data_IF_205002611920
#
_entry.id   IF_205002611920
#
_cell.length_a   1.000
_cell.length_b   1.000
_cell.length_c   1.000
_cell.angle_alpha   90.00
_cell.angle_beta   90.00
_cell.angle_gamma   90.00
#
_symmetry.space_group_name_H-M   'P 1'
#
loop_
_entity.id
_entity.type
_entity.pdbx_description
1 polymer ?
#
# COMPACT_ATOMS: atom_id res chain seq x y z
N UNK A 1 -4.28 -15.61 6.73
CA UNK A 1 -3.48 -14.91 5.37
C UNK A 1 -2.33 -14.78 5.86
N UNK A 2 -1.80 -14.75 6.66
CA UNK A 2 -0.37 -14.13 7.36
C UNK A 2 0.91 -15.41 6.98
N UNK A 3 0.21 -16.39 7.45
CA UNK A 3 0.84 -17.74 6.87
C UNK A 3 0.99 -18.01 5.37
N UNK A 4 0.20 -17.61 4.96
CA UNK A 4 0.35 -17.70 3.33
C UNK A 4 1.27 -16.50 2.78
N UNK A 5 1.17 -15.14 3.28
CA UNK A 5 2.43 -14.23 2.92
C UNK A 5 3.45 -14.81 3.34
N UNK A 6 3.61 -15.11 4.58
CA UNK A 6 4.99 -15.53 5.03
C UNK A 6 5.54 -16.91 3.63
N UNK A 7 4.62 -17.41 3.75
CA UNK A 7 5.11 -18.88 3.03
C UNK A 7 5.62 -18.00 1.28
N UNK A 8 4.55 -17.30 1.05
CA UNK A 8 4.87 -16.77 -0.56
C UNK A 8 6.13 -15.76 -0.36
N UNK A 9 6.54 -15.34 0.31
CA UNK A 9 7.88 -14.12 0.93
C UNK A 9 8.97 -14.90 0.54
N UNK A 10 8.99 -16.61 1.70
CA UNK A 10 10.00 -17.05 2.03
C UNK A 10 10.34 -18.31 0.50
N UNK A 11 9.23 -18.42 -0.51
CA UNK A 11 9.43 -18.54 -1.50
C UNK A 11 10.16 -17.53 -2.25
N UNK A 12 9.65 -16.36 -2.59
CA UNK A 12 10.29 -14.90 -3.04
C UNK A 12 12.18 -15.74 -2.92
N UNK A 13 12.12 -14.85 -1.52
CA UNK A 13 13.69 -15.04 -1.16
C UNK A 13 14.30 -16.23 -1.58
N UNK A 14 13.61 -17.54 -1.58
CA UNK A 14 14.65 -18.64 -2.02
C UNK A 14 15.03 -18.82 -2.99
N UNK A 15 13.99 -18.14 -4.14
CA UNK A 15 14.24 -17.95 -5.32
C UNK A 15 14.44 -16.87 -6.19
N UNK A 16 14.94 -15.75 -5.80
CA UNK A 16 15.98 -14.75 -5.73
C UNK A 16 17.64 -15.35 -5.37
N UNK A 17 17.46 -15.71 -3.71
CA UNK A 17 18.96 -15.99 -3.42
C UNK A 17 19.84 -17.18 -5.07
N UNK A 18 18.55 -18.27 -5.27
CA UNK A 18 19.25 -18.85 -6.56
C UNK A 18 18.95 -18.16 -7.99
N UNK A 19 18.38 -16.94 -8.15
CA UNK A 19 18.57 -15.90 -9.23
C UNK A 19 18.45 -14.62 -8.76
N UNK A 20 19.53 -14.14 -9.88
CA UNK A 20 19.89 -12.40 -9.73
C UNK A 20 19.46 -11.32 -10.55
N UNK A 21 18.02 -11.42 -10.57
CA UNK A 21 17.51 -10.22 -11.63
C UNK A 21 16.32 -9.40 -10.73
N UNK A 22 15.55 -9.47 -9.83
CA UNK A 22 14.78 -9.38 -9.31
C UNK A 22 14.39 -8.04 -8.00
N UNK A 23 15.23 -8.91 -7.63
CA UNK A 23 16.01 -8.02 -5.70
C UNK A 23 16.75 -7.16 -6.06
N UNK A 24 17.98 -7.06 -7.27
CA UNK A 24 18.46 -5.64 -7.70
C UNK A 24 17.43 -4.34 -8.44
N UNK A 25 16.24 -4.69 -8.33
CA UNK A 25 15.46 -3.65 -8.94
C UNK A 25 14.28 -3.10 -7.72
N UNK A 26 14.81 -3.42 -6.86
CA UNK A 26 13.92 -3.00 -5.51
C UNK A 26 14.44 -2.53 -4.90
N UNK A 27 14.43 -0.84 -4.45
CA UNK A 27 14.69 0.21 -3.75
C UNK A 27 15.12 -0.28 -2.50
N UNK A 28 16.44 0.33 -1.97
CA UNK A 28 16.55 -0.07 -0.20
C UNK A 28 15.27 0.85 0.65
N UNK A 29 15.48 -0.17 1.65
CA UNK A 29 14.67 -0.33 2.61
C UNK A 29 13.18 0.17 2.09
N UNK A 30 12.78 -0.52 0.99
CA UNK A 30 11.12 -0.46 0.06
C UNK A 30 10.66 -1.47 1.63
N UNK A 31 9.32 -1.26 1.09
CA UNK A 31 7.65 -1.68 1.79
C UNK A 31 7.29 -2.54 0.71
N UNK A 32 7.70 -3.79 0.84
CA UNK A 32 7.38 -4.98 -0.10
C UNK A 32 6.21 -5.74 -0.02
N UNK A 33 5.29 -6.02 -0.89
CA UNK A 33 3.75 -6.07 -1.19
C UNK A 33 4.00 -7.92 -2.07
N UNK A 34 3.04 -8.63 -1.33
CA UNK A 34 2.83 -9.50 -2.86
C UNK A 34 1.30 -9.67 -3.19
N UNK A 35 1.43 -9.66 -4.88
CA UNK A 35 0.13 -9.86 -5.63
C UNK A 35 0.49 -11.09 -6.09
N UNK A 36 -0.75 -12.11 -6.42
CA UNK A 36 -0.65 -12.83 -7.53
C UNK A 36 -1.71 -13.11 -7.97
N UNK A 37 -2.06 -13.07 -9.53
CA UNK A 37 -2.93 -13.46 -10.36
C UNK A 37 -4.41 -14.81 -10.03
N UNK A 38 -3.58 -15.57 -9.31
CA UNK A 38 -4.32 -16.62 -8.63
C UNK A 38 -4.59 -17.03 -7.26
N UNK A 39 -4.55 -15.49 -6.16
CA UNK A 39 -4.58 -15.24 -4.91
C UNK A 39 -5.23 -14.10 -4.93
N UNK A 40 -6.38 -14.22 -5.69
CA UNK A 40 -7.20 -12.64 -5.05
C UNK A 40 -7.18 -12.10 -3.75
N UNK A 41 -7.10 -12.51 -2.67
CA UNK A 41 -7.81 -12.85 -1.34
C UNK A 41 -6.53 -11.96 -0.69
N UNK A 42 -5.17 -12.94 -0.80
CA UNK A 42 -3.58 -12.70 -0.46
C UNK A 42 -3.16 -11.26 -1.25
N UNK A 43 -3.85 -10.65 -2.63
CA UNK A 43 -3.44 -9.88 -3.90
C UNK A 43 -4.12 -8.52 -2.76
N UNK A 44 -5.82 -8.82 -2.44
CA UNK A 44 -6.50 -7.53 -1.77
C UNK A 44 -5.99 -6.89 -0.58
N UNK A 45 -5.42 -8.40 0.34
CA UNK A 45 -5.32 -8.16 1.50
C UNK A 45 -4.05 -7.00 1.75
N UNK A 46 -3.22 -7.39 0.72
CA UNK A 46 -1.99 -6.73 0.56
C UNK A 46 -1.77 -5.12 0.06
N UNK A 47 -2.92 -4.75 -0.63
CA UNK A 47 -2.96 -3.95 -1.56
C UNK A 47 -3.51 -3.22 -0.48
N UNK A 48 -4.73 -3.45 0.32
CA UNK A 48 -5.46 -2.95 1.46
C UNK A 48 -4.17 -2.41 2.76
N UNK A 49 -3.69 -3.41 3.02
CA UNK A 49 -2.52 -2.59 4.04
C UNK A 49 -1.00 -1.74 3.56
N UNK A 50 -1.15 -1.94 2.08
CA UNK A 50 -0.24 -0.36 1.05
C UNK A 50 -0.63 0.39 1.16
N UNK A 51 -2.28 0.61 1.22
CA UNK A 51 -2.34 1.73 0.79
C UNK A 51 -3.32 2.36 2.77
N UNK A 52 -2.91 1.35 3.46
CA UNK A 52 -3.16 2.28 4.92
C UNK A 52 -1.70 2.68 5.04
N UNK A 53 -0.90 2.28 4.48
CA UNK A 53 0.39 2.56 4.75
C UNK A 53 0.95 4.02 4.00
N UNK A 54 0.50 3.79 2.76
CA UNK A 54 0.58 4.86 2.42
C UNK A 54 -0.22 6.77 2.45
N UNK A 55 -1.33 6.36 2.97
CA UNK A 55 -2.06 7.05 3.79
C UNK A 55 -1.31 7.30 5.31
N UNK A 56 -0.63 6.89 5.85
CA UNK A 56 0.41 7.05 6.93
C UNK A 56 1.13 8.07 6.77
N UNK A 57 1.95 7.78 5.64
CA UNK A 57 3.38 8.59 4.75
C UNK A 57 2.51 9.64 4.42
N UNK A 58 1.54 9.60 3.63
CA UNK A 58 0.92 11.20 3.32
C UNK A 58 0.43 11.96 4.35
N UNK A 59 0.25 11.26 5.91
CA UNK A 59 -0.65 11.88 6.79
C UNK A 59 0.91 12.41 8.01
N UNK A 60 1.86 11.98 7.41
CA UNK A 60 3.21 12.29 8.18
C UNK A 60 3.47 11.43 10.06
N UNK A 61 2.81 10.51 9.86
CA UNK A 61 2.94 9.32 11.09
C UNK A 61 3.74 8.31 11.00
N UNK A 62 4.01 7.69 9.61
CA UNK A 62 5.04 7.05 8.93
C UNK A 62 5.46 7.55 8.09
N UNK A 63 6.96 7.11 8.18
CA UNK A 63 8.29 7.58 7.34
C UNK A 63 8.30 7.37 6.15
N UNK A 64 8.38 8.27 5.32
CA UNK A 64 8.15 8.41 3.89
C UNK A 64 9.46 7.43 3.25
N UNK A 65 8.36 5.70 2.72
CA UNK A 65 9.48 4.91 2.25
C UNK A 65 9.22 4.67 1.05
N UNK A 66 9.55 3.68 0.24
CA UNK A 66 9.16 3.25 -1.27
C UNK A 66 8.03 1.91 -1.13
N UNK A 67 6.94 2.36 -1.52
CA UNK A 67 5.97 0.70 -1.49
C UNK A 67 6.03 0.36 -2.45
N UNK A 68 6.91 -0.70 -2.64
CA UNK A 68 6.52 -2.00 -3.85
C UNK A 68 5.62 -3.05 -3.97
N UNK A 69 4.95 -3.23 -4.72
CA UNK A 69 4.20 -4.85 -4.48
C UNK A 69 5.11 -5.81 -6.33
N UNK A 70 5.22 -6.76 -6.03
CA UNK A 70 5.81 -7.91 -6.42
C UNK A 70 4.81 -8.79 -6.54
N UNK A 71 4.32 -8.44 -8.36
CA UNK A 71 3.19 -9.54 -8.99
C UNK A 71 3.53 -10.47 -9.70
N UNK A 72 2.69 -11.54 -9.27
CA UNK A 72 3.27 -12.76 -10.25
C UNK A 72 1.82 -12.77 -10.89
N UNK A 73 2.42 -12.40 -12.33
CA UNK A 73 0.92 -12.90 -13.36
C UNK A 73 1.02 -14.07 -13.94
N UNK A 74 1.90 -15.50 -13.73
CA UNK A 74 2.04 -16.57 -14.00
C UNK A 74 2.87 -17.32 -13.02
N UNK A 75 2.93 -18.68 -12.51
CA UNK A 75 4.49 -19.29 -11.82
C UNK A 75 5.79 -19.03 -12.95
N UNK A 76 6.06 -18.14 -11.65
CA UNK A 76 7.87 -17.62 -11.80
C UNK A 76 7.96 -16.60 -12.88
N UNK A 77 6.66 -15.65 -12.93
CA UNK A 77 6.54 -15.11 -14.05
C UNK A 77 6.05 -13.81 -12.85
N UNK A 78 7.30 -13.16 -12.29
CA UNK A 78 6.79 -11.30 -11.76
C UNK A 78 7.31 -10.59 -12.40
N UNK A 79 6.23 -9.33 -12.17
CA UNK A 79 6.72 -7.69 -12.43
C UNK A 79 6.37 -6.78 -10.89
N UNK A 80 7.45 -5.65 -10.99
CA UNK A 80 7.55 -5.16 -9.88
C UNK A 80 6.83 -3.62 -10.26
N UNK A 81 5.85 -3.26 -9.20
CA UNK A 81 5.03 -1.97 -9.25
C UNK A 81 5.45 -1.45 -8.28
N UNK A 82 5.43 -0.05 -8.95
CA UNK A 82 5.50 1.08 -7.66
C UNK A 82 4.18 1.19 -7.03
N UNK A 83 3.69 0.77 -5.74
CA UNK A 83 2.56 1.60 -5.40
C UNK A 83 2.64 2.79 -5.02
N UNK A 84 3.54 3.47 -4.52
CA UNK A 84 4.28 4.96 -3.95
C UNK A 84 4.23 6.17 -5.24
N UNK A 85 3.88 5.81 -6.34
CA UNK A 85 4.11 6.59 -7.54
C UNK A 85 3.20 7.91 -7.67
N UNK A 86 3.76 8.52 -8.13
CA UNK A 86 3.19 10.22 -7.80
C UNK A 86 1.17 10.32 -8.20
N UNK A 87 0.98 9.09 -9.16
CA UNK A 87 -0.76 8.89 -9.12
C UNK A 87 -1.73 8.67 -8.14
N UNK A 88 -0.66 7.60 -7.51
CA UNK A 88 -1.19 7.16 -6.10
C UNK A 88 -1.39 7.49 -4.90
N UNK A 89 -0.15 9.04 -5.15
CA UNK A 89 0.09 9.46 -4.28
C UNK A 89 -0.90 10.74 -4.25
N UNK A 90 -1.31 10.80 -5.16
CA UNK A 90 -1.94 12.24 -5.48
C UNK A 90 -3.54 11.91 -5.02
N UNK A 91 -3.89 10.76 -5.79
CA UNK A 91 -5.37 10.12 -5.30
C UNK A 91 -5.69 9.61 -3.95
N UNK A 92 -4.44 9.29 -3.18
CA UNK A 92 -4.58 9.40 -1.48
C UNK A 92 -4.46 10.55 -0.82
N UNK A 93 -3.60 11.64 -1.70
CA UNK A 93 -4.03 12.77 -1.43
C UNK A 93 -5.69 13.46 -1.39
N UNK A 94 -6.25 13.51 -2.33
CA UNK A 94 -7.33 13.86 -2.84
C UNK A 94 -8.54 13.18 -2.26
N UNK A 95 -8.31 12.08 -1.80
CA UNK A 95 -9.11 11.36 -0.57
C UNK A 95 -8.97 12.13 0.69
N UNK A 96 -8.11 12.41 1.33
CA UNK A 96 -7.74 12.94 2.49
C UNK A 96 -8.75 14.00 2.23
N UNK A 97 -7.98 14.64 1.57
CA UNK A 97 -8.38 16.32 1.61
C UNK A 97 -10.05 16.14 1.69
N UNK A 98 -10.70 15.15 0.83
CA UNK A 98 -11.66 15.55 0.89
C UNK A 98 -12.50 14.97 2.33
N UNK A 99 -12.12 14.26 2.81
CA UNK A 99 -12.79 13.30 4.42
C UNK A 99 -12.20 14.52 5.46
N UNK A 100 -11.00 15.40 5.16
CA UNK A 100 -11.08 16.58 6.08
C UNK A 100 -12.03 17.45 5.46
N UNK A 101 -12.30 17.74 4.77
CA UNK A 101 -13.16 18.91 4.14
C UNK A 101 -14.19 18.61 4.57
N UNK A 102 -15.29 17.28 4.58
CA UNK A 102 -16.36 16.84 5.12
C UNK A 102 -16.53 16.91 6.54
N UNK A 103 -14.91 16.47 7.30
CA UNK A 103 -15.51 16.70 8.60
C UNK A 103 -15.46 17.64 9.24
N UNK A 104 -14.60 18.47 8.51
CA UNK A 104 -14.66 19.88 9.28
C UNK A 104 -16.03 20.74 9.13
N UNK A 105 -17.06 20.13 7.64
CA UNK A 105 -18.41 20.55 7.42
C UNK A 105 -19.00 19.84 8.36
N UNK A 106 -19.21 18.87 9.05
CA UNK A 106 -19.56 18.35 9.71
C UNK A 106 -19.51 18.74 11.28
N UNK A 107 -18.53 19.04 11.69
CA UNK A 107 -17.95 19.67 12.92
C UNK A 107 -18.60 21.44 12.88
N UNK A 108 -18.47 22.05 11.84
CA UNK A 108 -18.97 23.06 11.96
C UNK A 108 -20.25 23.38 11.66
N UNK A 109 -21.21 22.09 11.46
CA UNK A 109 -22.78 22.02 11.52
C UNK A 109 -22.87 22.07 12.84
N UNK A 110 -22.26 20.70 13.89
CA UNK A 110 -22.21 20.69 15.23
C UNK A 110 -21.99 21.84 15.97
N UNK A 111 -21.27 22.33 15.62
CA UNK A 111 -21.10 23.99 16.40
C UNK A 111 -22.13 24.95 15.92
N UNK A 112 -22.58 25.13 15.24
CA UNK A 112 -23.62 26.23 14.49
C UNK A 112 -24.98 25.47 15.86
N UNK A 113 -24.71 24.40 15.61
CA UNK A 113 -26.02 23.80 16.69
C UNK A 113 -25.94 24.30 17.87
N UNK A 114 -24.55 23.46 18.76
CA UNK A 114 -24.77 24.22 20.15
C UNK A 114 -24.44 25.72 19.74
N UNK A 115 -24.21 26.32 19.20
CA UNK A 115 -24.41 27.59 19.34
C UNK A 115 -25.63 28.37 19.13
N UNK A 116 -26.42 28.09 18.53
CA UNK A 116 -27.90 28.31 18.46
C UNK A 116 -28.82 27.71 19.17
N UNK A 117 -28.70 27.06 20.22
CA UNK A 117 -29.47 26.33 21.52
C UNK A 117 -29.04 27.02 22.48
#
# INVERSE_FOLDING_TARGET
>A
MMDRNIDRFMGFITRELGKSTLSARIPQGAHIFHGAYNDSDLTQANLDMATNILLGMTLGYVEDAPLVMIFEYRPNQETLIDLSSEVYRKGAQSLIQSVRKKSQQELSHRIDELVAA
#
